data_IF_870663702621
#
_entry.id   IF_870663702621
#
_cell.length_a   1.000
_cell.length_b   1.000
_cell.length_c   1.000
_cell.angle_alpha   90.00
_cell.angle_beta   90.00
_cell.angle_gamma   90.00
#
_symmetry.space_group_name_H-M   'P 1'
#
loop_
_entity.id
_entity.type
_entity.pdbx_description
1 polymer ?
#
# COMPACT_ATOMS: atom_id res chain seq x y z
N UNK A 1 14.08 -15.48 25.46
CA UNK A 1 15.12 -14.61 24.78
C UNK A 1 14.80 -13.41 23.71
N UNK A 2 15.54 -13.62 23.01
CA UNK A 2 15.46 -12.20 21.68
C UNK A 2 14.19 -12.38 21.29
N UNK A 3 14.06 -14.06 20.58
CA UNK A 3 12.86 -14.25 20.39
C UNK A 3 11.41 -14.14 20.92
N UNK A 4 11.38 -14.65 22.35
CA UNK A 4 10.12 -14.14 22.60
C UNK A 4 9.92 -12.51 23.01
N UNK A 5 10.25 -12.11 23.95
CA UNK A 5 10.90 -10.32 23.34
C UNK A 5 10.08 -9.49 21.90
N UNK A 6 10.96 -10.15 21.10
CA UNK A 6 10.35 -9.08 19.72
C UNK A 6 9.56 -10.03 19.12
N UNK A 7 10.01 -10.91 18.45
CA UNK A 7 9.12 -12.30 17.45
C UNK A 7 7.76 -12.13 17.84
N UNK A 8 7.80 -12.75 19.22
CA UNK A 8 5.84 -12.78 19.59
C UNK A 8 5.57 -11.83 19.73
N UNK A 9 5.98 -10.84 20.31
CA UNK A 9 5.50 -9.36 19.90
C UNK A 9 5.08 -8.70 18.81
N UNK A 10 5.93 -8.85 17.84
CA UNK A 10 5.73 -8.56 16.42
C UNK A 10 4.88 -9.00 15.82
N UNK A 11 4.55 -10.30 16.24
CA UNK A 11 3.43 -11.34 15.05
C UNK A 11 2.25 -11.32 15.78
N UNK A 12 1.94 -10.49 17.19
CA UNK A 12 0.91 -10.17 17.90
C UNK A 12 0.45 -8.55 17.36
N UNK A 13 1.07 -8.06 17.32
CA UNK A 13 0.96 -7.03 16.50
C UNK A 13 0.72 -7.06 14.85
N UNK A 14 1.19 -7.54 14.01
CA UNK A 14 0.63 -8.06 12.81
C UNK A 14 -0.84 -8.87 13.19
N UNK A 15 -1.22 -9.76 13.92
CA UNK A 15 -2.24 -9.93 13.96
C UNK A 15 -3.37 -8.66 14.44
N UNK A 16 -3.02 -7.82 15.28
CA UNK A 16 -4.25 -6.81 15.32
C UNK A 16 -4.32 -5.93 13.60
N UNK A 17 -3.28 -5.55 13.51
CA UNK A 17 -3.27 -4.78 12.55
C UNK A 17 -4.47 -5.73 11.26
N UNK A 18 -4.09 -7.36 11.00
CA UNK A 18 -4.88 -7.69 10.47
C UNK A 18 -6.19 -7.89 10.92
N UNK A 19 -6.59 -8.14 11.80
CA UNK A 19 -8.25 -7.64 12.53
C UNK A 19 -8.43 -6.42 12.38
N UNK A 20 -7.63 -5.39 12.04
CA UNK A 20 -8.36 -3.94 12.02
C UNK A 20 -8.92 -4.05 10.01
N UNK A 21 -8.04 -4.43 9.42
CA UNK A 21 -8.28 -4.18 8.10
C UNK A 21 -9.64 -5.34 7.72
N UNK A 22 -9.43 -6.29 8.77
CA UNK A 22 -10.54 -7.65 8.24
C UNK A 22 -12.06 -6.52 8.50
N UNK A 23 -11.95 -6.35 9.93
CA UNK A 23 -13.09 -5.28 10.58
C UNK A 23 -13.57 -4.27 8.98
N UNK A 24 -12.31 -3.40 8.78
CA UNK A 24 -12.83 -2.67 7.89
C UNK A 24 -13.29 -3.37 6.53
N UNK A 25 -13.29 -4.67 6.20
CA UNK A 25 -14.02 -5.25 5.25
C UNK A 25 -15.41 -5.23 5.38
N UNK A 26 -15.60 -5.61 6.48
CA UNK A 26 -17.07 -5.86 6.87
C UNK A 26 -18.26 -4.71 6.21
N UNK A 27 -17.12 -3.64 6.04
CA UNK A 27 -17.86 -2.57 5.18
C UNK A 27 -18.18 -1.58 4.21
N UNK A 28 -16.65 -2.55 3.73
CA UNK A 28 -16.38 -1.86 2.15
C UNK A 28 -15.53 -2.84 1.60
N UNK A 29 -15.90 -3.53 0.27
CA UNK A 29 -15.57 -4.21 -0.86
C UNK A 29 -13.68 -3.79 -0.80
N UNK A 30 -13.21 -2.57 -1.34
CA UNK A 30 -11.70 -2.36 -1.33
C UNK A 30 -11.66 -1.44 -0.67
N UNK A 31 -10.08 -1.22 0.03
CA UNK A 31 -9.36 -0.21 0.63
C UNK A 31 -8.64 0.32 0.17
N UNK A 32 -8.74 1.88 -0.60
CA UNK A 32 -7.85 2.58 -1.68
C UNK A 32 -7.25 3.64 -1.29
N UNK A 33 -5.77 3.48 -0.69
CA UNK A 33 -4.89 4.82 -0.44
C UNK A 33 -3.43 5.20 -1.62
N UNK A 34 -2.93 6.18 -1.79
CA UNK A 34 -2.22 6.24 -2.11
C UNK A 34 -1.13 5.17 -2.20
N UNK A 35 -0.33 4.67 -3.40
CA UNK A 35 0.74 3.72 -3.52
C UNK A 35 2.21 4.11 -2.84
N UNK A 36 2.25 5.43 -2.77
CA UNK A 36 3.37 6.21 -2.50
C UNK A 36 3.36 7.38 -1.41
N UNK A 37 4.30 8.01 -0.65
CA UNK A 37 3.22 9.32 -0.60
C UNK A 37 3.58 10.82 -1.37
N UNK A 38 4.29 10.08 -2.43
CA UNK A 38 4.43 11.30 -3.55
C UNK A 38 4.63 10.47 -4.88
N UNK A 39 5.07 11.25 -5.44
CA UNK A 39 5.61 10.68 -6.79
C UNK A 39 7.63 10.22 -6.89
N UNK A 40 7.96 9.65 -8.20
CA UNK A 40 9.05 9.09 -7.82
C UNK A 40 10.27 10.83 -7.68
N UNK A 41 10.73 10.40 -6.62
CA UNK A 41 11.78 11.05 -6.14
C UNK A 41 13.16 11.52 -6.83
N UNK A 42 13.72 12.52 -6.88
CA UNK A 42 15.20 12.15 -7.36
C UNK A 42 16.54 11.29 -7.59
N UNK A 43 17.14 11.00 -8.08
CA UNK A 43 18.17 9.99 -7.90
C UNK A 43 19.28 10.33 -6.95
N UNK A 44 19.69 9.17 -5.64
CA UNK A 44 20.22 9.76 -4.91
C UNK A 44 19.25 10.98 -3.55
N UNK A 45 18.52 11.34 -3.50
CA UNK A 45 17.79 12.46 -2.89
C UNK A 45 17.74 11.74 -1.15
N UNK A 46 17.16 10.57 -1.46
CA UNK A 46 17.01 9.71 0.17
C UNK A 46 17.87 9.01 0.56
N UNK A 47 18.65 8.70 -0.18
CA UNK A 47 19.99 7.68 0.28
C UNK A 47 20.71 7.94 1.64
N UNK A 48 21.14 9.12 2.24
CA UNK A 48 21.02 9.85 3.32
C UNK A 48 20.29 9.55 4.67
N UNK A 49 19.05 9.22 4.53
CA UNK A 49 17.83 9.20 5.20
C UNK A 49 16.71 8.11 5.51
N UNK A 50 17.66 7.46 6.20
CA UNK A 50 16.73 5.90 6.06
C UNK A 50 15.07 6.21 6.32
N UNK A 51 14.52 7.45 7.32
CA UNK A 51 13.18 7.95 8.06
C UNK A 51 12.58 7.83 6.61
N UNK A 52 13.15 8.64 5.78
CA UNK A 52 12.55 9.37 4.71
C UNK A 52 12.29 8.16 3.52
N UNK A 53 13.22 7.30 3.85
CA UNK A 53 13.17 6.22 2.74
C UNK A 53 11.89 4.74 3.32
N UNK A 54 12.23 4.68 4.61
CA UNK A 54 10.82 3.89 5.10
C UNK A 54 9.63 4.72 4.84
N UNK A 55 9.41 6.05 4.76
CA UNK A 55 8.03 6.87 4.54
C UNK A 55 7.49 6.68 2.96
N UNK A 56 8.48 6.35 1.92
CA UNK A 56 8.08 5.91 0.85
C UNK A 56 7.00 4.08 0.74
N UNK A 57 7.33 3.99 1.51
CA UNK A 57 6.58 2.19 2.07
C UNK A 57 5.50 1.96 2.83
N UNK A 58 5.04 3.26 3.13
CA UNK A 58 3.92 3.67 4.41
C UNK A 58 2.65 3.27 3.71
N UNK A 59 2.18 3.12 2.84
CA UNK A 59 0.89 2.44 2.74
C UNK A 59 1.15 1.18 1.76
N UNK A 60 2.08 0.83 1.58
CA UNK A 60 2.25 -0.76 1.19
C UNK A 60 2.82 -1.57 1.87
N UNK A 61 3.25 -1.15 2.97
CA UNK A 61 3.54 -2.25 4.26
C UNK A 61 2.52 -3.04 4.64
N UNK A 62 1.34 -2.51 4.81
CA UNK A 62 0.40 -3.53 5.41
C UNK A 62 -0.26 -4.22 4.90
N UNK A 63 -0.83 -4.22 3.25
CA UNK A 63 -0.51 -5.43 2.96
C UNK A 63 0.48 -6.98 2.94
N UNK A 64 2.02 -6.50 3.11
CA UNK A 64 2.45 -7.27 3.18
C UNK A 64 2.55 -7.92 4.90
N UNK A 65 2.55 -7.30 5.80
CA UNK A 65 1.91 -7.51 7.17
C UNK A 65 0.47 -8.18 7.51
N UNK A 66 -0.39 -7.70 6.49
CA UNK A 66 -1.81 -8.62 6.69
C UNK A 66 -2.14 -9.79 5.53
N UNK A 67 -0.91 -9.96 4.42
CA UNK A 67 -0.85 -11.00 3.35
C UNK A 67 -2.09 -10.51 2.64
N UNK A 68 -2.92 -9.64 2.57
CA UNK A 68 -3.67 -8.82 1.73
C UNK A 68 -3.56 -8.76 0.04
N UNK A 69 -4.65 -9.17 -0.68
CA UNK A 69 -3.51 -8.68 -2.04
C UNK A 69 -3.74 -7.29 -2.41
N UNK A 70 -2.87 -6.74 -2.51
CA UNK A 70 -2.95 -5.52 -3.38
C UNK A 70 -2.72 -5.04 -4.68
N UNK A 71 -3.20 -3.98 -5.09
CA UNK A 71 -2.54 -3.79 -6.45
C UNK A 71 -2.18 -2.04 -7.16
N UNK A 72 -1.66 -1.66 -7.11
CA UNK A 72 -1.34 -0.38 -7.62
C UNK A 72 -1.87 -0.29 -9.07
N UNK A 73 -2.29 0.94 -9.24
CA UNK A 73 -3.36 1.36 -10.66
C UNK A 73 -2.54 3.26 -11.15
N UNK A 74 -2.31 3.47 -12.30
CA UNK A 74 -2.18 4.75 -12.72
C UNK A 74 -3.54 5.42 -12.23
N UNK A 75 -3.50 6.55 -12.11
CA UNK A 75 -4.40 7.51 -11.27
C UNK A 75 -3.96 9.20 -11.92
N UNK A 76 -2.98 9.15 -12.52
CA UNK A 76 -2.37 10.52 -13.16
C UNK A 76 -0.66 10.84 -13.23
N UNK A 77 -0.97 12.25 -13.41
CA UNK A 77 0.50 12.82 -13.50
C UNK A 77 0.52 14.04 -12.51
N UNK A 78 1.37 14.47 -12.11
CA UNK A 78 1.46 15.42 -11.54
C UNK A 78 3.05 16.11 -12.37
N UNK A 79 3.09 17.63 -12.90
CA UNK A 79 4.00 18.06 -13.02
C UNK A 79 4.81 19.02 -11.63
N UNK A 80 6.32 18.43 -12.03
CA UNK A 80 7.72 18.64 -10.95
C UNK A 80 8.54 19.23 -11.84
N UNK A 81 8.97 20.37 -11.38
CA UNK A 81 10.22 21.29 -12.10
C UNK A 81 10.42 20.65 -14.21
N UNK A 82 8.78 20.76 -14.75
CA UNK A 82 8.09 20.46 -15.97
C UNK A 82 8.63 19.22 -16.62
N UNK A 83 8.95 18.35 -15.57
CA UNK A 83 8.42 17.05 -15.29
C UNK A 83 7.46 16.58 -15.48
N UNK A 84 6.74 15.91 -16.42
CA UNK A 84 5.31 15.12 -15.89
C UNK A 84 5.60 13.87 -15.06
N UNK A 85 5.42 13.54 -13.86
CA UNK A 85 5.31 12.44 -12.56
C UNK A 85 4.07 11.52 -13.00
N UNK A 86 4.54 10.39 -12.70
CA UNK A 86 3.08 9.21 -12.97
C UNK A 86 2.96 9.02 -11.65
N UNK A 87 1.61 8.69 -11.20
CA UNK A 87 1.02 9.02 -9.76
C UNK A 87 0.11 7.51 -9.83
N UNK A 88 0.19 6.82 -8.44
CA UNK A 88 -0.51 5.53 -8.57
C UNK A 88 -1.65 5.94 -7.35
N UNK A 89 -2.61 4.93 -7.32
CA UNK A 89 -3.44 5.06 -6.02
C UNK A 89 -3.27 3.06 -5.61
N UNK A 90 -3.62 2.88 -4.68
CA UNK A 90 -3.93 1.10 -3.81
C UNK A 90 -4.95 1.10 -4.07
N UNK A 91 -5.57 -0.31 -4.60
CA UNK A 91 -6.58 -0.76 -4.10
C UNK A 91 -6.03 -2.36 -3.31
N UNK A 92 -7.07 -2.37 -2.08
CA UNK A 92 -6.45 -3.61 -0.97
C UNK A 92 -7.70 -4.08 -1.03
N UNK A 93 -7.58 -5.19 -1.19
CA UNK A 93 -8.83 -6.20 -1.29
C UNK A 93 -8.53 -7.33 0.24
N UNK A 94 -9.68 -8.16 0.85
CA UNK A 94 -9.64 -9.30 1.61
C UNK A 94 -9.11 -10.45 0.96
N UNK A 95 -8.61 -11.44 1.99
CA UNK A 95 -7.78 -12.26 1.72
C UNK A 95 -8.26 -12.96 0.19
N UNK A 96 -7.89 -13.67 -0.22
CA UNK A 96 -8.52 -14.57 -1.42
C UNK A 96 -9.10 -13.10 -2.72
N UNK A 97 -9.27 -12.25 -2.38
CA UNK A 97 -10.19 -11.12 -3.02
C UNK A 97 -9.20 -10.40 -4.21
N UNK A 98 -8.62 -11.32 -5.10
CA UNK A 98 -7.38 -10.72 -6.35
C UNK A 98 -8.76 -10.42 -7.48
N UNK A 99 -9.88 -10.97 -7.58
CA UNK A 99 -11.01 -10.79 -8.48
C UNK A 99 -11.45 -9.52 -8.06
N UNK A 100 -11.82 -9.12 -6.97
CA UNK A 100 -12.41 -7.74 -6.70
C UNK A 100 -11.12 -6.65 -7.18
N UNK A 101 -9.77 -7.06 -7.09
CA UNK A 101 -9.21 -5.92 -7.51
C UNK A 101 -9.06 -5.54 -9.05
N UNK A 102 -8.97 -6.57 -9.74
CA UNK A 102 -9.42 -6.75 -11.28
C UNK A 102 -10.85 -5.92 -11.67
N UNK A 103 -11.93 -6.16 -11.21
CA UNK A 103 -13.24 -5.57 -11.59
C UNK A 103 -12.80 -4.22 -11.26
N UNK A 104 -12.56 -3.64 -10.19
CA UNK A 104 -12.37 -2.32 -9.62
C UNK A 104 -11.37 -1.72 -10.75
N UNK A 105 -10.28 -2.55 -10.36
CA UNK A 105 -9.32 -1.34 -11.68
C UNK A 105 -9.55 -1.04 -12.99
N UNK A 106 -10.40 -2.34 -13.45
CA UNK A 106 -10.72 -2.31 -15.08
C UNK A 106 -11.52 -0.96 -15.10
N UNK A 107 -12.96 -0.96 -14.17
CA UNK A 107 -13.59 0.14 -14.06
C UNK A 107 -13.05 1.42 -13.62
N UNK A 108 -12.25 1.28 -12.80
CA UNK A 108 -11.54 2.97 -12.46
C UNK A 108 -10.65 3.38 -13.93
N UNK A 109 -9.85 2.18 -14.48
CA UNK A 109 -9.37 2.81 -15.80
C UNK A 109 -10.21 3.16 -16.88
N UNK A 110 -11.31 3.05 -16.64
CA UNK A 110 -12.49 2.60 -18.18
C UNK A 110 -12.32 2.03 -18.66
N UNK A 111 -11.70 0.73 -18.73
CA UNK A 111 -11.81 -0.79 -18.96
C UNK A 111 -13.35 -1.56 -19.38
N UNK A 112 -14.06 -2.04 -19.91
CA UNK A 112 -14.97 -3.19 -19.54
C UNK A 112 -14.71 -4.37 -19.49
#
# INVERSE_FOLDING_TARGET
GYYDAYYNKANAVRRGITKDFTDAFTKCDVIVTPTTAGPAFKLGAKTSDPVAMYLEDIFTVSSNHTGMPAMSIPSGTVNEEGVQLPLGIQLIAPHMGEARLFVVGKKFLGEE
#
